data_IF_707330058111
#
_entry.id   IF_707330058111
#
_cell.length_a   1.000
_cell.length_b   1.000
_cell.length_c   1.000
_cell.angle_alpha   90.00
_cell.angle_beta   90.00
_cell.angle_gamma   90.00
#
_symmetry.space_group_name_H-M   'P 1'
#
loop_
_entity.id
_entity.type
_entity.pdbx_description
1 polymer ?
#
# COMPACT_ATOMS: atom_id res chain seq x y z
N UNK A 1 49.74 16.63 -52.53
CA UNK A 1 48.16 16.76 -52.11
C UNK A 1 48.17 14.89 -51.47
N UNK A 2 46.92 14.45 -50.10
CA UNK A 2 47.04 15.94 -49.51
C UNK A 2 47.39 14.85 -48.10
N UNK A 3 47.28 15.72 -47.10
CA UNK A 3 48.04 15.03 -45.64
C UNK A 3 46.95 14.82 -44.98
N UNK A 4 46.38 13.80 -44.33
CA UNK A 4 45.43 13.35 -43.11
C UNK A 4 45.53 11.92 -42.84
N UNK A 5 46.22 11.28 -42.49
CA UNK A 5 46.37 10.19 -42.07
C UNK A 5 47.14 9.93 -40.52
N UNK A 6 46.39 10.72 -39.58
CA UNK A 6 46.93 10.59 -38.30
C UNK A 6 45.45 11.20 -37.63
N UNK A 7 44.81 10.30 -37.23
CA UNK A 7 43.79 10.32 -35.60
C UNK A 7 42.84 9.53 -35.78
N UNK A 8 43.12 8.38 -35.59
CA UNK A 8 42.21 6.95 -34.76
C UNK A 8 43.35 6.87 -33.87
N UNK A 9 43.07 7.06 -33.00
CA UNK A 9 43.27 6.32 -30.89
C UNK A 9 42.99 7.60 -30.32
N UNK A 10 41.91 8.08 -30.48
CA UNK A 10 41.11 8.61 -28.80
C UNK A 10 40.48 6.99 -28.46
N UNK A 11 40.92 6.87 -27.17
CA UNK A 11 40.35 6.34 -25.99
C UNK A 11 38.93 5.78 -26.23
N UNK A 12 37.78 4.98 -26.22
CA UNK A 12 37.27 4.81 -25.60
C UNK A 12 37.14 4.24 -24.75
N UNK A 13 37.22 5.37 -23.72
CA UNK A 13 37.29 4.57 -22.46
C UNK A 13 35.53 4.19 -22.18
N UNK A 14 36.17 2.75 -21.76
CA UNK A 14 34.31 1.86 -21.38
C UNK A 14 33.37 2.60 -20.44
N UNK A 15 32.04 2.74 -20.55
CA UNK A 15 31.44 3.29 -20.00
C UNK A 15 31.45 3.05 -18.68
N UNK A 16 31.67 4.13 -17.95
CA UNK A 16 31.42 3.39 -16.18
C UNK A 16 30.02 2.96 -16.13
N UNK A 17 29.65 1.82 -15.51
CA UNK A 17 28.18 1.64 -15.60
C UNK A 17 28.17 1.84 -13.61
N UNK A 18 27.67 2.75 -13.77
CA UNK A 18 27.26 3.57 -12.34
C UNK A 18 26.25 2.28 -11.66
N UNK A 19 26.80 1.19 -11.20
CA UNK A 19 25.76 0.72 -10.41
C UNK A 19 25.64 0.59 -9.17
N UNK A 20 24.69 1.59 -9.33
CA UNK A 20 23.98 1.90 -7.91
C UNK A 20 22.59 0.61 -7.11
N UNK A 21 23.38 -0.42 -7.31
CA UNK A 21 22.67 -1.35 -6.74
C UNK A 21 22.45 -1.60 -5.54
N UNK A 22 21.60 0.13 -4.69
CA UNK A 22 20.89 -0.54 -3.47
C UNK A 22 19.74 -1.42 -3.82
N UNK A 23 20.36 -2.14 -3.78
CA UNK A 23 18.79 -3.85 -3.64
C UNK A 23 18.18 -3.77 -2.68
N UNK A 24 17.54 -2.55 -2.11
CA UNK A 24 16.79 -3.18 -0.24
C UNK A 24 16.23 -3.97 -0.40
N UNK A 25 16.25 -5.12 0.26
CA UNK A 25 15.36 -6.65 0.36
C UNK A 25 13.75 -5.52 0.22
N UNK A 26 13.17 -6.41 -1.05
CA UNK A 26 11.65 -6.20 -0.74
C UNK A 26 10.56 -5.80 0.11
N UNK A 27 11.02 -6.19 1.13
CA UNK A 27 10.51 -6.33 3.03
C UNK A 27 10.56 -4.91 3.42
N UNK A 28 11.74 -4.33 3.26
CA UNK A 28 12.41 -3.31 3.64
C UNK A 28 11.29 -1.77 3.01
N UNK A 29 11.67 -1.93 1.50
CA UNK A 29 10.45 -1.18 0.64
C UNK A 29 9.41 -0.81 1.12
N UNK A 30 8.43 -2.50 0.96
CA UNK A 30 7.33 -2.56 1.36
C UNK A 30 6.75 -1.78 2.67
N UNK A 31 7.78 -2.19 3.63
CA UNK A 31 7.30 -1.40 4.95
C UNK A 31 7.84 0.03 5.06
N UNK A 32 8.64 0.54 4.44
CA UNK A 32 8.71 1.88 4.13
C UNK A 32 7.58 2.55 3.50
N UNK A 33 7.05 1.90 2.43
CA UNK A 33 5.81 2.45 1.67
C UNK A 33 4.45 1.99 2.74
N UNK A 34 3.80 1.07 3.59
CA UNK A 34 2.97 1.13 4.22
C UNK A 34 3.13 2.08 5.43
N UNK A 35 4.51 2.65 6.12
CA UNK A 35 4.54 3.66 7.31
C UNK A 35 4.48 4.88 6.35
N UNK A 36 4.71 5.47 5.21
CA UNK A 36 4.17 6.50 4.52
C UNK A 36 2.71 6.65 4.19
N UNK A 37 2.54 6.09 3.86
CA UNK A 37 0.20 5.66 3.53
C UNK A 37 -0.28 6.82 4.59
N UNK A 38 -1.47 7.41 3.86
CA UNK A 38 -1.98 8.30 4.30
C UNK A 38 -3.06 7.90 5.51
N UNK A 39 -3.12 8.24 6.92
CA UNK A 39 -4.13 7.55 7.82
C UNK A 39 -4.74 7.08 7.12
N UNK A 40 -6.23 7.43 6.71
CA UNK A 40 -7.27 6.36 6.21
C UNK A 40 -7.18 5.46 4.72
N UNK A 41 -5.79 5.50 4.19
CA UNK A 41 -5.50 3.89 3.57
C UNK A 41 -4.76 3.45 4.64
N UNK A 42 -4.20 3.41 5.74
CA UNK A 42 -3.65 2.23 7.13
C UNK A 42 -4.88 1.82 7.72
N UNK A 43 -5.82 2.78 7.87
CA UNK A 43 -7.39 2.02 8.37
C UNK A 43 -8.07 1.25 7.54
N UNK A 44 -8.15 1.54 6.47
CA UNK A 44 -9.02 0.95 5.17
C UNK A 44 -8.01 -0.62 4.74
N UNK A 45 -7.16 -0.83 5.00
CA UNK A 45 -5.63 -1.68 4.87
C UNK A 45 -5.61 -3.16 6.16
N UNK A 46 -5.99 -2.00 7.19
CA UNK A 46 -6.31 -3.13 8.32
C UNK A 46 -7.27 -3.38 8.91
N UNK A 47 -8.26 -2.82 8.12
CA UNK A 47 -10.09 -3.84 8.09
C UNK A 47 -10.15 -4.39 7.45
N UNK A 48 -9.96 -4.44 5.73
CA UNK A 48 -9.38 -5.71 5.16
C UNK A 48 -8.94 -6.76 6.22
N UNK A 49 -7.59 -6.47 6.50
CA UNK A 49 -6.99 -8.03 7.36
C UNK A 49 -7.36 -8.13 8.47
N UNK A 50 -8.53 -7.00 8.93
CA UNK A 50 -9.23 -7.79 10.10
C UNK A 50 -10.82 -8.70 9.66
N UNK A 51 -10.64 -8.70 8.40
CA UNK A 51 -11.87 -9.32 7.44
C UNK A 51 -11.09 -10.70 7.43
N UNK A 52 -10.28 -11.26 6.99
CA UNK A 52 -9.51 -12.26 6.74
C UNK A 52 -9.67 -13.14 7.31
N UNK A 53 -8.66 -12.75 8.95
CA UNK A 53 -9.49 -13.10 10.43
C UNK A 53 -10.35 -14.03 10.93
N UNK A 54 -11.55 -13.92 10.25
CA UNK A 54 -12.69 -14.35 10.26
C UNK A 54 -13.02 -16.17 9.68
N UNK A 55 -12.18 -16.73 10.06
CA UNK A 55 -11.95 -18.23 9.53
C UNK A 55 -12.97 -18.81 8.91
N UNK A 56 -13.50 -18.03 7.06
CA UNK A 56 -14.29 -18.61 6.59
C UNK A 56 -14.46 -18.91 5.09
N UNK A 57 -13.98 -20.09 5.10
CA UNK A 57 -13.47 -20.59 3.90
C UNK A 57 -14.66 -20.21 3.16
N UNK A 58 -14.29 -19.34 1.52
CA UNK A 58 -14.78 -19.11 0.68
C UNK A 58 -15.46 -17.51 0.95
N UNK A 59 -14.94 -16.57 1.77
CA UNK A 59 -15.59 -15.62 2.50
C UNK A 59 -14.78 -14.79 1.51
N UNK A 60 -15.75 -14.05 0.38
CA UNK A 60 -15.19 -12.43 -0.34
C UNK A 60 -15.53 -11.36 0.17
N UNK A 61 -14.58 -10.63 0.67
CA UNK A 61 -14.38 -9.38 1.46
C UNK A 61 -15.14 -8.62 0.34
N UNK A 62 -16.59 -7.69 0.08
CA UNK A 62 -16.95 -6.67 -0.56
C UNK A 62 -16.44 -5.27 0.21
N UNK A 63 -16.74 -4.15 -0.38
CA UNK A 63 -16.70 -3.10 -0.52
C UNK A 63 -17.02 -2.50 0.55
N UNK A 64 -18.46 -3.17 0.80
CA UNK A 64 -19.70 -2.59 2.06
C UNK A 64 -18.87 -3.69 3.22
N UNK A 65 -18.25 -4.57 3.16
CA UNK A 65 -17.63 -5.15 4.51
C UNK A 65 -16.36 -4.42 4.60
N UNK A 66 -15.63 -3.97 4.33
CA UNK A 66 -14.62 -3.07 4.59
C UNK A 66 -14.88 -2.08 5.22
N UNK A 67 -15.92 -1.19 4.24
CA UNK A 67 -16.57 -0.04 5.25
C UNK A 67 -16.93 0.10 6.52
N UNK A 68 -17.90 -1.40 6.50
CA UNK A 68 -18.58 -1.52 8.05
C UNK A 68 -16.95 -1.87 8.92
N UNK A 69 -15.98 -2.21 8.84
CA UNK A 69 -14.99 -2.46 9.53
C UNK A 69 -14.54 -1.03 9.63
N UNK A 70 -14.30 -0.61 8.77
CA UNK A 70 -13.24 0.95 8.65
C UNK A 70 -13.93 1.82 9.47
N UNK A 71 -15.25 1.74 9.53
CA UNK A 71 -16.09 2.53 10.76
C UNK A 71 -15.72 2.24 12.08
N UNK A 72 -15.84 0.87 12.57
CA UNK A 72 -15.61 0.84 13.86
C UNK A 72 -14.30 1.22 14.14
N UNK A 73 -13.18 0.59 13.27
CA UNK A 73 -11.69 1.30 13.42
C UNK A 73 -11.50 2.97 13.56
N UNK A 74 -12.15 3.45 12.75
CA UNK A 74 -11.95 5.19 12.84
C UNK A 74 -13.06 5.68 14.36
N UNK A 75 -14.11 4.82 14.61
CA UNK A 75 -14.26 5.21 16.36
C UNK A 75 -13.34 4.68 17.06
N UNK A 76 -12.80 3.27 17.04
CA UNK A 76 -12.51 3.15 18.28
C UNK A 76 -10.75 3.60 18.20
N UNK A 77 -10.33 4.54 17.14
CA UNK A 77 -9.29 5.42 16.98
C UNK A 77 -9.83 6.79 17.50
N UNK A 78 -10.98 7.18 17.66
CA UNK A 78 -11.55 8.88 17.95
C UNK A 78 -11.44 9.50 16.66
N UNK A 79 -11.34 9.19 15.40
CA UNK A 79 -11.28 9.86 14.57
C UNK A 79 -12.63 10.00 13.15
N UNK A 80 -12.26 10.91 12.66
CA UNK A 80 -13.17 10.94 11.59
C UNK A 80 -13.25 10.25 10.56
N UNK A 81 -14.70 9.67 10.40
CA UNK A 81 -15.03 8.64 8.63
C UNK A 81 -15.18 9.32 7.38
N UNK A 82 -14.54 8.96 6.19
CA UNK A 82 -15.24 9.43 5.31
C UNK A 82 -16.18 8.36 4.58
N UNK A 83 -16.77 9.08 3.72
CA UNK A 83 -18.07 8.98 2.61
C UNK A 83 -17.47 7.09 2.20
N UNK A 84 -18.36 6.65 1.73
CA UNK A 84 -18.35 5.28 1.20
C UNK A 84 -17.69 5.90 -0.41
N UNK A 85 -17.96 6.42 -1.09
CA UNK A 85 -17.21 6.61 -1.96
C UNK A 85 -15.56 7.06 -2.37
N UNK A 86 -15.19 7.83 -0.55
CA UNK A 86 -14.13 8.51 -0.90
C UNK A 86 -13.48 6.82 -0.23
N UNK A 87 -13.75 6.04 0.62
CA UNK A 87 -13.53 4.61 0.69
C UNK A 87 -13.21 4.18 -0.61
N UNK A 88 -13.96 4.10 -1.46
CA UNK A 88 -13.76 3.30 -2.73
C UNK A 88 -12.77 3.80 -3.34
N UNK A 89 -12.32 5.18 -3.77
CA UNK A 89 -11.12 5.50 -4.11
C UNK A 89 -9.90 5.70 -3.48
N UNK A 90 -9.83 5.34 -1.77
CA UNK A 90 -8.66 4.46 -1.50
C UNK A 90 -8.64 3.47 -1.49
N UNK A 91 -9.55 2.96 -1.74
CA UNK A 91 -9.61 1.25 -2.25
C UNK A 91 -8.29 1.33 -3.50
N UNK A 92 -8.90 1.94 -4.31
CA UNK A 92 -8.49 1.98 -5.86
C UNK A 92 -6.95 2.50 -5.60
N UNK A 93 -6.76 3.47 -5.38
CA UNK A 93 -5.53 4.09 -4.67
C UNK A 93 -4.51 2.63 -4.28
N UNK A 94 -4.72 2.09 -3.02
CA UNK A 94 -4.31 0.55 -2.82
C UNK A 94 -4.24 0.18 -3.47
N UNK A 95 -4.90 -0.47 -4.66
CA UNK A 95 -4.52 -1.25 -5.40
C UNK A 95 -3.41 -1.06 -6.61
N UNK A 96 -3.52 0.62 -7.11
CA UNK A 96 -2.58 1.04 -7.39
C UNK A 96 -1.16 1.09 -7.09
N UNK A 97 -0.98 1.02 -5.52
CA UNK A 97 0.13 0.73 -4.87
C UNK A 97 0.53 -0.37 -4.54
N UNK A 98 -0.03 -1.66 -5.07
CA UNK A 98 0.40 -2.62 -5.06
C UNK A 98 -0.36 -3.94 -3.78
N UNK A 99 -1.00 -2.85 -2.76
CA UNK A 99 -1.14 -3.92 -1.48
C UNK A 99 -2.74 -4.32 -1.61
N UNK A 100 -3.29 -4.00 -2.57
CA UNK A 100 -4.85 -4.51 -2.90
C UNK A 100 -4.99 -5.52 -4.20
N UNK A 101 -5.67 -6.61 -4.66
CA UNK A 101 -6.46 -6.37 -5.92
C UNK A 101 -7.61 -6.27 -6.17
N UNK A 102 -8.61 -5.48 -6.67
CA UNK A 102 -9.97 -5.53 -7.18
C UNK A 102 -10.59 -6.40 -8.16
N UNK A 103 -11.10 -7.23 -7.84
CA UNK A 103 -12.22 -7.86 -8.68
C UNK A 103 -13.16 -6.97 -9.04
N UNK A 104 -13.44 -6.41 -10.56
CA UNK A 104 -14.02 -5.50 -10.60
C UNK A 104 -15.49 -6.38 -11.50
N UNK A 105 -16.54 -5.71 -11.92
CA UNK A 105 -17.87 -6.22 -12.35
C UNK A 105 -18.34 -5.37 -13.63
N UNK A 106 -17.68 -6.67 -15.01
CA UNK A 106 -17.14 -6.36 -16.22
C UNK A 106 -18.72 -5.42 -16.73
N UNK A 107 -20.11 -5.67 -15.93
CA UNK A 107 -21.14 -4.50 -16.69
C UNK A 107 -20.95 -3.80 -15.67
N UNK A 108 -20.57 -3.06 -15.52
CA UNK A 108 -20.71 -1.73 -14.35
C UNK A 108 -19.08 -1.24 -14.38
N UNK A 109 -18.48 0.11 -15.09
CA UNK A 109 -17.24 0.32 -15.20
C UNK A 109 -17.02 0.72 -13.88
N UNK A 110 -15.59 0.48 -13.10
CA UNK A 110 -15.21 1.18 -11.97
C UNK A 110 -16.21 0.63 -10.42
N UNK A 111 -17.23 -0.32 -10.57
CA UNK A 111 -17.89 -1.51 -9.80
C UNK A 111 -16.75 -2.32 -9.52
N UNK A 112 -16.65 -2.07 -8.12
CA UNK A 112 -15.49 -3.67 -7.33
C UNK A 112 -16.43 -4.42 -7.03
N UNK A 113 -16.26 -5.88 -7.36
CA UNK A 113 -17.34 -7.37 -7.13
C UNK A 113 -16.57 -7.82 -5.34
N UNK A 114 -15.21 -7.57 -5.23
CA UNK A 114 -14.78 -8.03 -4.31
C UNK A 114 -13.26 -7.77 -4.28
N UNK A 115 -12.46 -7.47 -2.95
CA UNK A 115 -11.15 -7.01 -2.70
C UNK A 115 -10.09 -8.12 -2.33
N UNK A 116 -9.13 -8.96 -2.74
CA UNK A 116 -8.15 -9.41 -2.66
C UNK A 116 -6.54 -8.85 -2.00
N UNK A 117 -5.96 -9.34 -1.50
CA UNK A 117 -4.64 -8.62 -0.82
C UNK A 117 -3.39 -9.50 -2.36
N UNK A 118 -3.04 -8.68 -2.71
CA UNK A 118 -1.76 -8.39 -3.90
C UNK A 118 -0.89 -9.71 -3.68
N UNK A 119 -0.27 -9.54 -2.30
CA UNK A 119 0.85 -10.75 -1.64
C UNK A 119 -0.07 -10.79 -0.40
N UNK A 120 -0.45 -12.13 -0.62
CA UNK A 120 -0.65 -12.86 1.05
C UNK A 120 0.41 -13.17 1.85
N UNK A 121 1.84 -13.41 1.93
CA UNK A 121 2.99 -14.24 2.16
C UNK A 121 3.36 -12.50 3.05
N UNK A 122 2.99 -11.38 2.83
CA UNK A 122 3.29 -10.43 3.39
C UNK A 122 2.11 -9.81 4.50
N UNK A 123 0.98 -10.30 4.96
CA UNK A 123 -0.07 -9.96 5.85
C UNK A 123 0.69 -9.78 7.42
N UNK A 124 1.39 -11.09 7.68
CA UNK A 124 2.26 -10.52 9.23
C UNK A 124 2.99 -9.44 9.25
N UNK A 125 3.24 -8.75 8.05
CA UNK A 125 4.50 -8.10 8.08
C UNK A 125 3.21 -6.50 8.19
N UNK A 126 2.02 -6.47 7.31
CA UNK A 126 1.11 -5.24 7.32
C UNK A 126 0.83 -5.15 8.50
N UNK A 127 0.08 -6.28 9.37
CA UNK A 127 -0.39 -6.62 10.76
C UNK A 127 0.87 -5.98 11.98
N UNK A 128 2.08 -6.30 11.68
CA UNK A 128 2.61 -5.27 12.72
C UNK A 128 2.73 -4.52 12.70
N UNK A 129 3.08 -3.80 11.25
CA UNK A 129 3.58 -2.31 11.19
C UNK A 129 2.33 -1.62 11.42
N UNK A 130 1.34 -1.90 10.91
CA UNK A 130 0.14 -0.90 11.26
C UNK A 130 -0.48 -1.08 12.28
N UNK A 131 -0.43 -2.21 13.15
CA UNK A 131 -0.40 -2.31 14.98
C UNK A 131 0.41 -0.94 15.64
N UNK A 132 1.69 -1.18 15.20
CA UNK A 132 3.13 -0.11 15.74
C UNK A 132 2.20 1.60 15.40
N UNK A 133 1.68 1.80 14.09
CA UNK A 133 1.42 3.01 13.77
C UNK A 133 -0.02 3.29 14.36
N UNK A 134 -0.64 2.78 14.51
CA UNK A 134 -1.77 3.05 15.03
C UNK A 134 -1.98 3.50 16.24
N UNK A 135 -0.96 2.44 17.08
CA UNK A 135 -1.30 2.31 18.76
C UNK A 135 -0.51 3.70 18.69
N UNK A 136 0.49 4.28 18.10
CA UNK A 136 1.61 5.21 18.53
C UNK A 136 -0.13 6.34 18.03
N UNK A 137 -0.43 6.55 17.23
CA UNK A 137 -2.17 7.53 16.84
C UNK A 137 -2.97 7.16 18.51
N UNK A 138 -2.93 6.40 18.48
CA UNK A 138 -4.03 6.41 20.20
C UNK A 138 -3.24 7.15 21.36
N UNK A 139 -1.99 6.97 21.59
CA UNK A 139 -1.63 7.76 22.29
C UNK A 139 -1.29 9.11 22.65
N UNK A 140 -1.25 9.35 20.87
CA UNK A 140 -1.23 10.83 20.27
C UNK A 140 -2.51 11.56 19.92
N UNK A 141 -3.62 10.81 20.44
CA UNK A 141 -5.16 11.39 20.90
C UNK A 141 -5.66 11.27 21.93
N UNK A 142 -4.87 11.22 22.77
CA UNK A 142 -4.87 11.42 24.24
C UNK A 142 -5.25 12.90 24.20
N UNK A 143 -6.29 13.56 24.67
CA UNK A 143 -5.83 15.22 24.54
C UNK A 143 -5.22 14.96 26.27
N UNK A 144 -4.31 16.13 26.42
CA UNK A 144 -3.25 16.70 27.37
C UNK A 144 -4.27 17.38 28.32
N UNK A 145 -4.91 16.35 28.51
CA UNK A 145 -5.62 17.02 30.27
C UNK A 145 -4.80 16.96 31.32
N UNK A 146 -4.19 18.55 31.61
CA UNK A 146 -3.67 18.79 32.64
C UNK A 146 -4.81 19.68 33.24
#
# INVERSE_FOLDING_TARGET
MGPFDSWINSAQDPPKKSTHRFSEPRSIIITNQIRTLPLHLKFILYAYIRLLDKDKKDFKVTVGYVFEEYKKLTAEFNTYSLSIDNVINCIKELELLGFLECVYICKVPGRIRYIRIFDPAQIPNYISILKEDLDKDKIAAIPYHL
#
